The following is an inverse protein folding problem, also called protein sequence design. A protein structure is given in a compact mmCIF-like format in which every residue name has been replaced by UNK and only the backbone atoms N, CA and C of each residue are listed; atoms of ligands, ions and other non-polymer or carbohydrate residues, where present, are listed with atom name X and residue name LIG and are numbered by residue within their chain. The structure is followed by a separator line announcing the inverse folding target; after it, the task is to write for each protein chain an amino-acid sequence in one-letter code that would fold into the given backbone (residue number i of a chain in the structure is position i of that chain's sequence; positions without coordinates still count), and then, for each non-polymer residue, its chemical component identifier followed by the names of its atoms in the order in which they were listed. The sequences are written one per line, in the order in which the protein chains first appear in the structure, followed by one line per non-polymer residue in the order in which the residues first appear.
data_IF_031649857152
#
_entry.id   IF_031649857152
#
_cell.length_a   1.000
_cell.length_b   1.000
_cell.length_c   1.000
_cell.angle_alpha   90.00
_cell.angle_beta   90.00
_cell.angle_gamma   90.00
#
_symmetry.space_group_name_H-M   'P 1'
#
loop_
_entity.id
_entity.type
_entity.pdbx_description
1 polymer ?
#
# COMPACT_ATOMS: atom_id res chain seq x y z
N UNK A 1 -34.18 -61.93 -0.08
CA UNK A 1 -32.47 -62.38 -0.45
C UNK A 1 -31.71 -61.16 -1.41
N UNK A 2 -31.24 -60.03 -0.18
CA UNK A 2 -29.89 -59.98 0.19
C UNK A 2 -28.90 -59.36 -0.52
N UNK A 3 -29.45 -59.18 -2.47
CA UNK A 3 -28.93 -58.23 -3.34
C UNK A 3 -29.37 -56.72 -3.22
N UNK A 4 -30.37 -56.36 -2.78
CA UNK A 4 -30.57 -54.92 -2.89
C UNK A 4 -30.26 -54.32 -1.43
N UNK A 5 -29.90 -54.97 -0.40
CA UNK A 5 -29.10 -54.12 0.65
C UNK A 5 -27.88 -52.99 0.10
N UNK A 6 -27.31 -53.77 -0.86
CA UNK A 6 -26.11 -53.01 -0.97
C UNK A 6 -25.67 -51.59 -1.90
N UNK A 7 -26.95 -51.78 -3.08
CA UNK A 7 -27.76 -50.75 -3.66
C UNK A 7 -27.69 -49.76 -2.56
N UNK A 8 -28.36 -49.52 -1.45
CA UNK A 8 -28.29 -48.36 -0.78
C UNK A 8 -27.34 -47.94 -0.02
N UNK A 9 -26.17 -48.55 0.00
CA UNK A 9 -25.23 -47.97 1.08
C UNK A 9 -24.45 -47.24 -0.05
N UNK A 10 -24.31 -47.19 -1.50
CA UNK A 10 -23.54 -46.76 -2.38
C UNK A 10 -24.73 -45.15 -2.61
N UNK A 11 -25.58 -45.07 -2.80
CA UNK A 11 -26.46 -43.49 -3.00
C UNK A 11 -26.23 -42.19 -2.16
N UNK A 12 -25.43 -42.56 -0.86
CA UNK A 12 -24.74 -41.02 -0.05
C UNK A 12 -23.62 -40.23 -1.17
N UNK A 13 -22.83 -41.61 -2.03
CA UNK A 13 -21.28 -41.15 -2.43
C UNK A 13 -21.63 -40.45 -3.84
N UNK A 14 -22.87 -40.75 -4.28
CA UNK A 14 -23.09 -39.90 -5.63
C UNK A 14 -23.38 -38.80 -5.60
N UNK A 15 -23.80 -37.54 -3.96
CA UNK A 15 -24.00 -36.87 -4.23
C UNK A 15 -23.43 -35.50 -3.77
N UNK A 16 -22.00 -36.21 -3.61
CA UNK A 16 -20.98 -35.46 -3.66
C UNK A 16 -20.36 -34.55 -4.53
N UNK A 17 -20.90 -34.73 -5.76
CA UNK A 17 -20.77 -34.16 -7.17
C UNK A 17 -21.83 -32.84 -6.91
N UNK A 18 -22.48 -32.29 -5.92
CA UNK A 18 -23.05 -31.09 -6.34
C UNK A 18 -22.29 -29.79 -6.63
N UNK A 19 -22.18 -29.56 -7.85
CA UNK A 19 -21.64 -28.42 -8.34
C UNK A 19 -21.68 -27.59 -7.91
N UNK A 20 -21.49 -26.92 -6.96
CA UNK A 20 -21.57 -25.35 -6.26
C UNK A 20 -21.27 -24.42 -7.41
N UNK A 21 -22.30 -24.26 -7.99
CA UNK A 21 -22.23 -22.31 -8.52
C UNK A 21 -21.90 -21.49 -7.80
N UNK A 22 -20.76 -21.37 -7.39
CA UNK A 22 -20.22 -20.75 -6.45
C UNK A 22 -20.14 -18.89 -7.52
N UNK A 23 -21.94 -18.35 -7.26
CA UNK A 23 -21.60 -17.39 -7.49
C UNK A 23 -20.75 -16.24 -7.10
N UNK A 24 -20.29 -15.56 -8.14
CA UNK A 24 -19.07 -14.22 -8.18
C UNK A 24 -17.88 -14.67 -7.17
N UNK A 25 -16.68 -15.10 -7.93
CA UNK A 25 -15.61 -15.20 -7.04
C UNK A 25 -15.71 -14.07 -6.02
N UNK A 26 -15.77 -13.93 -4.70
CA UNK A 26 -14.93 -13.60 -3.86
C UNK A 26 -13.63 -14.25 -3.81
N UNK A 27 -12.50 -13.49 -4.34
CA UNK A 27 -11.33 -13.97 -4.50
C UNK A 27 -10.54 -12.85 -2.95
N UNK A 28 -10.77 -14.26 -2.07
CA UNK A 28 -9.89 -13.85 -0.89
C UNK A 28 -8.35 -12.95 -0.92
N UNK A 29 -7.63 -13.18 -1.53
CA UNK A 29 -6.62 -12.75 -1.99
C UNK A 29 -6.57 -11.06 -2.10
N UNK A 30 -7.68 -11.01 -2.98
CA UNK A 30 -7.66 -9.49 -3.44
C UNK A 30 -8.25 -8.45 -2.25
N UNK A 31 -9.33 -9.29 -1.26
CA UNK A 31 -9.36 -8.39 -0.12
C UNK A 31 -8.30 -8.54 1.00
N UNK A 32 -7.48 -9.61 1.34
CA UNK A 32 -6.39 -9.67 2.23
C UNK A 32 -5.61 -8.13 1.74
N UNK A 33 -5.16 -7.94 0.40
CA UNK A 33 -4.17 -7.08 -0.06
C UNK A 33 -4.61 -6.17 -0.48
N UNK A 34 -5.79 -5.66 0.12
CA UNK A 34 -6.88 -4.04 0.30
C UNK A 34 -6.59 -3.70 1.82
N UNK A 35 -7.04 -5.09 2.57
CA UNK A 35 -6.88 -4.79 3.99
C UNK A 35 -5.12 -4.71 4.42
N UNK A 36 -4.34 -4.96 3.92
CA UNK A 36 -2.80 -5.09 4.45
C UNK A 36 -2.66 -3.48 4.38
N UNK A 37 -2.76 -3.50 2.98
CA UNK A 37 -2.36 -1.86 2.46
C UNK A 37 -3.09 -1.09 2.94
N UNK A 38 -4.60 -0.84 3.27
CA UNK A 38 -5.10 0.11 4.40
C UNK A 38 -4.36 0.07 6.02
N UNK A 39 -3.89 -0.69 6.56
CA UNK A 39 -2.96 -0.85 7.66
C UNK A 39 -1.84 -0.29 7.29
N UNK A 40 -1.02 -0.47 6.32
CA UNK A 40 0.34 0.10 5.67
C UNK A 40 0.30 1.50 5.91
N UNK A 41 -1.11 2.17 5.75
CA UNK A 41 -1.27 3.89 5.18
C UNK A 41 -1.60 4.32 6.72
N UNK A 42 -2.43 3.13 7.38
CA UNK A 42 -2.60 4.02 8.96
C UNK A 42 -1.21 3.81 9.45
N UNK A 43 -0.86 3.21 9.64
CA UNK A 43 0.66 3.33 10.08
C UNK A 43 1.96 4.03 9.78
N UNK A 44 1.60 4.42 8.59
CA UNK A 44 2.39 5.31 7.96
C UNK A 44 2.15 7.13 7.52
N UNK A 45 0.44 7.31 7.90
CA UNK A 45 0.06 8.32 8.25
C UNK A 45 0.44 8.87 10.03
N UNK A 46 0.43 7.26 10.78
CA UNK A 46 0.76 7.74 12.08
C UNK A 46 2.15 7.72 12.48
N UNK A 47 2.96 7.56 11.77
CA UNK A 47 4.71 7.64 11.88
C UNK A 47 4.70 8.94 11.58
N UNK A 48 3.74 9.50 10.65
CA UNK A 48 3.74 11.01 10.10
C UNK A 48 3.91 12.46 11.11
N UNK A 49 2.63 11.79 11.88
CA UNK A 49 1.58 12.71 12.88
C UNK A 49 2.93 12.41 14.06
N UNK A 50 3.22 11.82 14.45
CA UNK A 50 4.51 11.59 15.35
C UNK A 50 5.39 12.56 15.35
N UNK A 51 6.02 12.82 14.04
CA UNK A 51 6.85 13.52 13.97
C UNK A 51 6.92 14.88 13.67
N UNK A 52 6.04 15.11 12.46
CA UNK A 52 5.39 16.45 11.93
C UNK A 52 4.50 17.39 12.47
N UNK A 53 3.33 16.14 13.12
CA UNK A 53 2.02 16.29 14.17
C UNK A 53 1.11 16.38 13.19
N UNK A 54 -0.30 16.49 13.65
CA UNK A 54 -1.32 16.52 13.14
C UNK A 54 -1.92 17.04 11.79
N UNK A 55 -1.51 18.19 12.00
CA UNK A 55 -1.62 19.49 10.72
C UNK A 55 -0.92 19.30 9.70
N UNK A 56 0.12 18.44 10.04
CA UNK A 56 1.21 18.63 8.64
C UNK A 56 1.62 17.31 7.83
N UNK A 57 0.50 16.23 8.21
CA UNK A 57 0.15 14.79 7.91
C UNK A 57 0.10 15.21 6.04
N UNK A 58 0.86 15.37 5.73
CA UNK A 58 0.88 15.20 3.91
C UNK A 58 0.88 13.93 3.42
N UNK A 59 0.50 13.45 2.32
CA UNK A 59 -0.10 12.37 1.72
C UNK A 59 -0.08 12.29 0.02
N UNK A 60 0.89 11.47 -0.25
CA UNK A 60 0.63 11.43 -2.26
C UNK A 60 -0.38 11.29 -2.16
N UNK A 61 -0.67 12.11 -3.46
CA UNK A 61 -2.45 11.95 -4.11
C UNK A 61 -2.12 11.74 -5.44
N UNK A 62 -3.81 11.95 -6.37
CA UNK A 62 -3.18 11.79 -8.05
C UNK A 62 -2.46 12.57 -8.55
N UNK A 63 -2.09 13.92 -7.94
CA UNK A 63 -1.42 14.93 -8.46
C UNK A 63 -0.34 15.56 -7.46
N UNK A 64 -0.57 14.68 -6.64
CA UNK A 64 0.66 15.22 -5.67
C UNK A 64 1.87 13.82 -5.43
N UNK A 65 3.02 14.24 -5.39
CA UNK A 65 3.99 13.44 -5.50
C UNK A 65 4.52 13.31 -4.02
N UNK A 66 4.34 12.78 -2.94
CA UNK A 66 4.94 13.00 -1.26
C UNK A 66 5.96 11.80 -1.75
N UNK A 67 6.67 11.79 -1.05
CA UNK A 67 8.01 10.64 -0.60
C UNK A 67 8.58 11.45 0.84
N UNK A 68 8.81 10.66 1.54
CA UNK A 68 9.62 11.05 2.83
C UNK A 68 10.21 9.95 2.86
N UNK A 69 11.63 10.67 3.46
CA UNK A 69 12.89 10.23 3.42
C UNK A 69 13.84 10.37 4.98
N UNK A 70 14.56 9.82 5.22
CA UNK A 70 15.54 10.06 6.68
C UNK A 70 14.90 10.28 7.69
N UNK A 71 13.89 8.56 7.75
CA UNK A 71 13.38 8.65 9.23
C UNK A 71 11.91 9.33 9.20
N UNK A 72 11.24 9.40 7.58
CA UNK A 72 10.39 10.42 7.74
C UNK A 72 10.50 12.17 7.85
N UNK A 73 11.71 12.47 8.58
CA UNK A 73 12.16 13.87 8.88
C UNK A 73 12.32 14.79 7.63
N UNK A 74 12.64 14.18 6.59
CA UNK A 74 12.29 14.59 5.42
C UNK A 74 11.69 14.61 4.50
N UNK A 75 10.78 15.84 4.12
CA UNK A 75 9.79 15.02 2.72
C UNK A 75 9.75 15.81 1.32
N UNK A 76 9.57 15.17 0.23
CA UNK A 76 9.84 15.64 -1.46
C UNK A 76 7.81 15.79 -1.78
N UNK A 77 7.90 17.04 -2.06
CA UNK A 77 6.50 17.60 -2.55
C UNK A 77 6.84 18.15 -3.54
N UNK A 78 6.16 16.93 -4.69
CA UNK A 78 5.88 17.87 -6.19
C UNK A 78 4.34 18.41 -6.34
N UNK A 79 3.89 19.17 -6.81
CA UNK A 79 2.33 19.32 -6.93
C UNK A 79 2.31 19.49 -8.31
N UNK A 80 1.49 19.06 -8.96
CA UNK A 80 1.75 18.55 -10.27
C UNK A 80 0.74 19.79 -10.79
N UNK A 81 -0.40 20.12 -10.20
CA UNK A 81 -1.69 21.00 -10.53
C UNK A 81 -0.71 22.47 -10.66
N UNK A 82 0.16 22.95 -9.47
CA UNK A 82 0.85 24.50 -9.46
C UNK A 82 2.19 24.64 -9.67
N UNK A 83 2.45 23.39 -10.26
CA UNK A 83 4.31 22.91 -10.83
C UNK A 83 4.99 23.65 -10.15
N UNK A 84 5.09 23.23 -8.68
CA UNK A 84 5.97 23.29 -7.19
C UNK A 84 6.20 22.26 -7.06
N UNK A 85 7.82 22.46 -6.68
CA UNK A 85 8.31 21.08 -6.04
C UNK A 85 8.95 22.01 -4.36
N UNK A 86 8.20 21.27 -4.09
CA UNK A 86 8.66 21.99 -2.45
C UNK A 86 9.37 20.67 -1.40
N UNK A 87 10.44 21.51 -0.90
CA UNK A 87 11.29 20.38 -0.70
C UNK A 87 11.46 20.73 1.48
N UNK A 88 11.59 19.81 2.65
CA UNK A 88 10.92 20.36 3.75
C UNK A 88 11.95 18.79 4.55
N UNK A 89 12.56 19.82 5.79
CA UNK A 89 13.56 18.90 6.73
C UNK A 89 12.94 19.23 8.18
N UNK A 90 12.43 18.47 9.23
CA UNK A 90 12.65 18.76 10.57
C UNK A 90 13.76 18.45 11.13
N UNK A 91 14.62 17.47 10.71
CA UNK A 91 16.09 17.28 11.31
C UNK A 91 16.56 18.13 11.96
N UNK A 92 16.74 17.84 13.17
CA UNK A 92 17.43 18.88 14.36
C UNK A 92 18.96 18.85 13.86
N UNK A 93 19.67 18.02 12.77
CA UNK A 93 20.90 17.62 13.02
C UNK A 93 20.81 17.88 11.13
N UNK A 94 22.41 18.81 11.14
CA UNK A 94 22.81 18.99 9.16
C UNK A 94 21.17 19.28 8.50
N UNK A 95 20.53 20.24 8.71
CA UNK A 95 19.72 20.18 8.00
C UNK A 95 19.65 20.23 6.67
N UNK A 96 20.53 21.08 6.50
CA UNK A 96 21.31 21.42 5.35
C UNK A 96 21.23 20.20 4.20
N UNK A 97 22.41 19.51 5.16
CA UNK A 97 22.54 18.44 4.24
C UNK A 97 21.86 16.91 3.97
N UNK A 98 20.44 17.02 4.57
CA UNK A 98 19.05 16.58 4.52
C UNK A 98 18.53 16.75 2.97
N UNK A 99 18.45 18.27 3.00
CA UNK A 99 17.63 19.30 2.06
C UNK A 99 18.52 18.98 0.75
N UNK A 100 19.80 19.01 0.95
CA UNK A 100 20.62 18.95 -0.37
C UNK A 100 20.47 17.36 -1.32
N UNK A 101 20.42 16.45 -0.69
CA UNK A 101 20.31 14.93 -0.47
C UNK A 101 18.77 14.93 -1.64
N UNK A 102 17.74 15.65 -0.53
CA UNK A 102 16.60 14.88 -0.97
C UNK A 102 16.38 16.19 -2.25
N UNK A 103 16.87 17.14 -2.61
CA UNK A 103 16.96 18.06 -3.91
C UNK A 103 17.74 16.95 -5.01
N UNK A 104 18.98 16.70 -4.86
CA UNK A 104 19.49 15.75 -6.07
C UNK A 104 18.41 14.83 -6.02
N UNK A 105 17.98 13.88 -5.30
CA UNK A 105 17.22 12.85 -5.33
C UNK A 105 16.05 13.16 -6.49
N UNK A 106 15.52 13.98 -5.92
CA UNK A 106 14.29 14.61 -6.44
C UNK A 106 14.47 15.00 -7.99
N UNK A 107 15.24 15.16 -8.41
CA UNK A 107 15.18 16.26 -9.27
C UNK A 107 16.18 15.05 -10.61
N UNK A 108 16.67 14.08 -9.81
CA UNK A 108 17.54 13.19 -10.80
C UNK A 108 16.32 11.85 -10.94
N UNK A 109 15.29 11.77 -10.24
CA UNK A 109 14.11 10.53 -10.50
C UNK A 109 14.22 10.51 -11.61
N UNK A 110 14.23 9.31 -12.04
CA UNK A 110 13.87 8.23 -13.10
C UNK A 110 12.10 8.46 -12.90
N UNK A 111 11.53 8.41 -14.27
CA UNK A 111 10.04 8.22 -14.67
C UNK A 111 9.50 6.88 -14.39
N UNK A 112 10.14 5.91 -14.46
CA UNK A 112 9.45 4.75 -13.79
C UNK A 112 9.09 4.61 -12.76
N UNK A 113 7.80 4.62 -11.86
CA UNK A 113 7.38 4.43 -11.02
C UNK A 113 7.38 2.93 -10.73
N UNK A 114 7.50 1.76 -11.31
CA UNK A 114 7.71 0.86 -10.96
C UNK A 114 9.07 0.14 -10.75
N UNK A 115 10.53 1.20 -10.70
CA UNK A 115 11.76 0.94 -10.51
C UNK A 115 12.06 0.97 -9.46
N UNK A 116 11.55 1.19 -8.50
CA UNK A 116 11.77 1.11 -6.97
C UNK A 116 11.69 2.71 -6.21
N UNK A 117 10.65 2.47 -5.64
CA UNK A 117 10.41 3.27 -4.03
C UNK A 117 9.32 3.24 -4.01
N UNK A 118 8.39 2.44 -3.20
CA UNK A 118 7.26 2.69 -2.48
C UNK A 118 7.21 4.34 -1.97
N UNK A 119 6.31 4.93 -2.27
CA UNK A 119 6.07 6.51 -1.84
C UNK A 119 5.46 6.25 -0.30
N UNK A 120 5.29 5.16 0.68
CA UNK A 120 4.66 4.64 1.33
C UNK A 120 5.35 4.34 2.43
N UNK A 121 7.14 3.53 2.11
CA UNK A 121 7.70 3.27 2.81
C UNK A 121 9.20 3.64 3.05
N UNK A 122 9.77 3.87 3.76
CA UNK A 122 11.35 4.04 4.45
C UNK A 122 12.45 3.98 3.27
#
# INVERSE_FOLDING_TARGET
MKKYLALALIAPLLISCSTTKKGDTYNEAWVKDTNGFDILMGQFAHNIENIWGFKEVVIAGPKDYVKYTDQYQTRSHINFDDGTITIETIAGTEPAAHLRRAIIKTLLMGDDPSSGRSLFQR
#
